data_IF_872524622096
#
_entry.id   IF_872524622096
#
_cell.length_a   1.000
_cell.length_b   1.000
_cell.length_c   1.000
_cell.angle_alpha   90.00
_cell.angle_beta   90.00
_cell.angle_gamma   90.00
#
_symmetry.space_group_name_H-M   'P 1'
#
loop_
_entity.id
_entity.type
_entity.pdbx_description
1 polymer ?
#
# COMPACT_ATOMS: atom_id res chain seq x y z
N UNK A 1 -3.52 -2.62 2.93
CA UNK A 1 -3.04 -2.67 2.09
C UNK A 1 -3.74 -2.87 0.92
N UNK A 2 -3.12 -2.02 0.18
CA UNK A 2 -3.60 -2.27 -1.14
C UNK A 2 -3.14 -1.27 -2.45
N UNK A 3 -3.20 -1.40 -3.81
CA UNK A 3 -2.56 -0.63 -4.69
C UNK A 3 -3.26 0.67 -5.12
N UNK A 4 -4.15 1.06 -4.12
CA UNK A 4 -4.85 2.19 -4.40
C UNK A 4 -3.99 3.14 -2.87
N UNK A 5 -3.19 2.77 -2.29
CA UNK A 5 -2.76 3.40 -0.94
C UNK A 5 -2.56 4.42 -0.75
N UNK A 6 -1.87 4.45 -1.37
CA UNK A 6 -1.57 6.58 -1.92
C UNK A 6 -2.61 7.55 -2.30
N UNK A 7 -3.20 7.20 -2.85
CA UNK A 7 -4.73 7.23 -3.59
C UNK A 7 -5.53 7.90 -2.35
N UNK A 8 -5.33 6.87 -1.29
CA UNK A 8 -6.44 6.68 -0.26
C UNK A 8 -5.83 7.60 0.68
N UNK A 9 -4.56 7.64 1.28
CA UNK A 9 -4.24 8.52 2.20
C UNK A 9 -4.43 10.10 1.84
N UNK A 10 -4.07 10.34 0.42
CA UNK A 10 -4.18 11.40 -0.28
C UNK A 10 -5.72 12.09 -0.03
N UNK A 11 -6.81 11.29 -0.66
CA UNK A 11 -8.12 11.36 0.13
C UNK A 11 -8.43 12.05 1.47
N UNK A 12 -8.44 10.50 2.23
CA UNK A 12 -8.52 10.72 3.55
C UNK A 12 -7.87 11.97 3.98
N UNK A 13 -6.50 12.44 4.13
CA UNK A 13 -6.13 13.50 4.52
C UNK A 13 -6.83 14.87 4.21
N UNK A 14 -7.40 14.60 3.41
CA UNK A 14 -8.47 16.04 2.83
C UNK A 14 -9.80 16.02 3.33
N UNK A 15 -10.20 15.04 3.75
CA UNK A 15 -11.30 14.63 4.39
C UNK A 15 -11.84 14.43 6.34
N UNK A 16 -10.88 13.41 7.01
CA UNK A 16 -10.69 12.93 8.12
C UNK A 16 -9.20 12.75 8.61
N UNK A 17 -8.59 14.01 8.62
CA UNK A 17 -7.22 14.47 9.05
C UNK A 17 -7.16 13.80 10.59
N UNK A 18 -7.47 14.07 11.29
CA UNK A 18 -7.47 13.31 12.84
C UNK A 18 -8.05 11.61 12.74
N UNK A 19 -8.04 11.44 11.81
CA UNK A 19 -8.68 9.78 11.68
C UNK A 19 -7.09 9.30 10.49
N UNK A 20 -6.76 10.22 9.79
CA UNK A 20 -6.35 9.49 8.55
C UNK A 20 -4.63 9.04 9.54
N UNK A 21 -4.18 9.68 10.30
CA UNK A 21 -3.09 10.07 11.13
C UNK A 21 -2.79 8.27 12.29
N UNK A 22 -3.96 7.89 12.59
CA UNK A 22 -3.68 6.62 13.11
C UNK A 22 -3.24 5.58 12.04
N UNK A 23 -3.58 5.51 10.54
CA UNK A 23 -3.56 4.73 9.55
C UNK A 23 -2.22 4.64 9.27
N UNK A 24 -1.45 3.47 9.26
CA UNK A 24 -0.38 3.26 7.92
C UNK A 24 -0.96 3.04 6.18
N UNK A 25 -0.38 3.42 5.69
CA UNK A 25 -0.51 3.24 3.82
C UNK A 25 0.87 2.62 3.47
N UNK A 26 0.19 1.52 2.76
CA UNK A 26 1.47 1.08 1.93
C UNK A 26 1.00 0.62 1.12
N UNK A 27 1.58 0.29 -0.59
CA UNK A 27 1.21 -0.15 -1.30
C UNK A 27 2.17 -1.34 -1.69
N UNK A 28 1.90 -2.74 -2.49
CA UNK A 28 2.73 -4.06 -2.60
C UNK A 28 3.81 -3.83 -3.23
N UNK A 29 4.87 -4.54 -3.30
CA UNK A 29 6.10 -4.82 -3.76
C UNK A 29 5.88 -4.80 -5.32
N UNK A 30 5.34 -5.20 -5.59
CA UNK A 30 4.73 -5.31 -7.46
C UNK A 30 4.37 -3.95 -7.62
N UNK A 31 3.32 -3.60 -6.70
CA UNK A 31 2.18 -2.70 -7.63
C UNK A 31 2.65 -1.44 -7.57
N UNK A 32 3.48 -1.14 -6.24
CA UNK A 32 4.02 -0.06 -6.11
C UNK A 32 5.31 0.60 -7.36
N UNK A 33 5.55 -0.29 -8.29
CA UNK A 33 6.30 0.44 -9.92
C UNK A 33 5.49 0.70 -10.88
N UNK A 34 4.06 0.49 -10.93
CA UNK A 34 3.79 1.39 -11.26
C UNK A 34 2.80 2.74 -10.81
N UNK A 35 3.75 3.18 -9.57
CA UNK A 35 3.19 4.51 -9.43
C UNK A 35 4.66 5.50 -9.31
N UNK A 36 4.69 6.82 -9.32
CA UNK A 36 6.07 8.01 -9.33
C UNK A 36 6.72 7.58 -8.21
N UNK A 37 8.22 7.93 -8.51
CA UNK A 37 9.31 7.73 -7.23
C UNK A 37 9.02 8.10 -6.22
N UNK A 38 8.42 9.70 -5.95
CA UNK A 38 7.84 9.92 -4.40
C UNK A 38 6.66 8.67 -3.82
N UNK A 39 5.84 8.07 -4.33
CA UNK A 39 4.93 7.14 -3.76
C UNK A 39 5.44 5.97 -3.64
N UNK A 40 6.82 5.63 -4.94
CA UNK A 40 7.30 4.37 -4.30
C UNK A 40 8.41 4.35 -2.57
N UNK A 41 8.64 5.47 -2.86
CA UNK A 41 9.59 5.68 -1.39
C UNK A 41 8.49 5.53 -0.25
N UNK A 42 7.82 6.27 -0.08
CA UNK A 42 7.08 7.25 0.57
C UNK A 42 5.73 5.92 1.04
N UNK A 43 4.97 5.10 0.03
CA UNK A 43 4.30 4.04 0.72
C UNK A 43 4.91 2.51 0.23
N UNK A 44 6.10 2.46 -0.50
CA UNK A 44 6.43 1.09 -0.55
C UNK A 44 6.63 0.26 0.74
N UNK A 45 6.01 -1.05 0.14
CA UNK A 45 5.61 -2.15 1.65
C UNK A 45 6.45 -2.49 2.57
N UNK A 46 8.08 -2.16 1.79
CA UNK A 46 9.55 -2.08 2.51
C UNK A 46 9.82 -0.84 3.19
N UNK A 47 9.12 -0.01 2.65
CA UNK A 47 9.94 1.42 3.56
C UNK A 47 8.32 1.57 5.20
N UNK A 48 7.45 0.48 4.83
CA UNK A 48 6.28 0.89 6.17
C UNK A 48 6.86 -0.14 7.10
N UNK A 49 6.92 1.30 8.35
CA UNK A 49 7.43 0.43 9.32
C UNK A 49 6.17 -0.37 10.26
N UNK A 50 6.81 -1.59 10.37
CA UNK A 50 5.74 -2.60 11.11
C UNK A 50 5.19 -3.68 10.06
N UNK A 51 5.30 -3.46 8.64
CA UNK A 51 5.12 -4.57 7.44
C UNK A 51 5.95 -5.87 7.52
N UNK A 52 7.36 -5.50 8.23
CA UNK A 52 7.99 -6.96 8.03
C UNK A 52 8.65 -6.87 6.84
N UNK A 53 8.82 -8.15 6.70
CA UNK A 53 9.90 -8.77 5.26
C UNK A 53 9.01 -9.30 4.40
N UNK A 54 7.32 -9.09 4.28
CA UNK A 54 6.42 -9.17 3.65
C UNK A 54 6.55 -8.07 2.34
N UNK A 55 5.90 -8.86 1.28
CA UNK A 55 5.98 -8.38 -0.30
C UNK A 55 4.74 -7.34 -0.40
N UNK A 56 3.62 -7.87 0.42
CA UNK A 56 1.62 -7.45 0.82
C UNK A 56 1.53 -8.31 -0.95
N UNK A 57 2.17 -9.64 -1.70
CA UNK A 57 1.48 -9.93 -2.79
C UNK A 57 0.60 -11.43 -2.46
N UNK A 58 0.19 -11.07 -1.16
CA UNK A 58 0.07 -12.86 -0.33
C UNK A 58 -1.72 -13.20 -1.15
N UNK A 59 -2.28 -12.39 -0.81
CA UNK A 59 -3.60 -12.62 -1.44
C UNK A 59 -4.05 -13.00 -2.60
N UNK A 60 -2.81 -11.95 -3.31
CA UNK A 60 -2.88 -11.86 -5.40
C UNK A 60 -2.41 -13.38 -5.43
N UNK A 61 -1.50 -13.69 -4.76
CA UNK A 61 -0.88 -15.41 -4.90
C UNK A 61 -2.04 -16.22 -4.48
N UNK A 62 -2.93 -16.17 -3.74
CA UNK A 62 -3.68 -17.16 -3.32
C UNK A 62 -5.02 -17.04 -4.61
N UNK A 63 -5.60 -15.76 -4.66
CA UNK A 63 -6.10 -15.57 -5.87
C UNK A 63 -5.81 -16.87 -7.50
N UNK A 64 -4.53 -16.07 -7.31
CA UNK A 64 -3.44 -16.80 -8.87
C UNK A 64 -3.78 -18.12 -8.55
N UNK A 65 -3.91 -18.94 -7.53
CA UNK A 65 -4.43 -20.49 -7.61
C UNK A 65 -5.77 -20.77 -7.48
N UNK A 66 -6.69 -20.14 -7.37
CA UNK A 66 -7.79 -20.10 -6.62
C UNK A 66 -8.82 -19.75 -7.84
N UNK A 67 -8.32 -18.90 -8.46
CA UNK A 67 -8.99 -18.48 -9.49
C UNK A 67 -8.55 -18.69 -11.13
N UNK A 68 -7.63 -19.47 -11.17
CA UNK A 68 -6.92 -20.13 -12.26
C UNK A 68 -7.89 -21.07 -13.01
#
# INVERSE_FOLDING_TARGET
MYDVGCKLHKHLKNRMSNLVEQFRFSVPAFHRFAHNMPCQLTYGQRCTVGAGLCDGEGMERVWSVTIG
#
